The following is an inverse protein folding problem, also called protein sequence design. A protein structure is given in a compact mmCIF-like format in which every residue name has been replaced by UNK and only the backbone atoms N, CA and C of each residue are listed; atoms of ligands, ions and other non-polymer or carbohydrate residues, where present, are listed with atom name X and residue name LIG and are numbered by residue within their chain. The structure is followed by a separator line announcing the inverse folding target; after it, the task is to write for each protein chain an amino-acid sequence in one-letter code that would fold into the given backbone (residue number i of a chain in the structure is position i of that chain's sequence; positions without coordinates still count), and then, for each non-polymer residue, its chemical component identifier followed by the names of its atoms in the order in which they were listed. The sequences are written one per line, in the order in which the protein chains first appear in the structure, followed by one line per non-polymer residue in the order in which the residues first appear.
data_IF_969190988555
#
_entry.id   IF_969190988555
#
_cell.length_a   1.000
_cell.length_b   1.000
_cell.length_c   1.000
_cell.angle_alpha   90.00
_cell.angle_beta   90.00
_cell.angle_gamma   90.00
#
_symmetry.space_group_name_H-M   'P 1'
#
loop_
_entity.id
_entity.type
_entity.pdbx_description
1 polymer ?
#
# COMPACT_ATOMS: atom_id res chain seq x y z
N UNK A 1 -3.84 -9.27 -14.03
CA UNK A 1 -2.96 -9.32 -12.71
C UNK A 1 -3.32 -8.78 -11.44
N UNK A 2 -3.00 -9.14 -10.44
CA UNK A 2 -3.10 -8.12 -9.22
C UNK A 2 -2.12 -7.95 -8.80
N UNK A 3 -2.16 -6.52 -8.00
CA UNK A 3 -1.01 -6.08 -7.71
C UNK A 3 -1.09 -5.49 -6.38
N UNK A 4 -0.19 -5.73 -5.52
CA UNK A 4 -0.73 -5.22 -3.91
C UNK A 4 0.34 -4.50 -3.94
N UNK A 5 0.58 -2.98 -3.08
CA UNK A 5 1.72 -2.20 -3.01
C UNK A 5 1.34 -1.63 -1.09
N UNK A 6 2.28 -2.30 -0.67
CA UNK A 6 2.10 -1.77 0.49
C UNK A 6 3.27 -0.85 1.03
N UNK A 7 2.98 0.08 1.52
CA UNK A 7 3.89 1.09 2.08
C UNK A 7 3.49 1.83 3.76
N UNK A 8 4.81 2.07 3.82
CA UNK A 8 4.62 2.29 5.75
C UNK A 8 5.49 3.85 5.48
N UNK A 9 5.05 5.09 5.87
CA UNK A 9 5.55 6.33 5.75
C UNK A 9 4.57 7.41 6.45
N UNK A 10 5.21 8.89 7.29
CA UNK A 10 4.52 9.45 7.73
C UNK A 10 4.41 10.41 6.91
N UNK A 11 5.17 10.89 5.88
CA UNK A 11 5.26 11.75 4.26
C UNK A 11 4.87 11.32 3.67
N UNK A 12 4.73 12.13 2.52
CA UNK A 12 4.44 12.14 1.10
C UNK A 12 5.77 12.91 0.82
N UNK A 13 6.72 11.72 0.70
CA UNK A 13 8.07 12.52 0.18
C UNK A 13 8.09 11.42 -1.70
N UNK A 14 9.86 11.26 -2.08
CA UNK A 14 10.10 11.21 -3.27
C UNK A 14 9.90 9.81 -3.44
N UNK A 15 9.71 8.80 -2.49
CA UNK A 15 9.27 7.37 -2.06
C UNK A 15 8.17 6.89 -2.76
N UNK A 16 7.17 7.93 -2.32
CA UNK A 16 5.80 7.75 -2.37
C UNK A 16 5.41 8.11 -3.83
N UNK A 17 5.79 9.31 -4.16
CA UNK A 17 5.72 10.07 -5.10
C UNK A 17 5.93 8.92 -6.05
N UNK A 18 7.35 8.01 -6.28
CA UNK A 18 7.52 7.51 -7.10
C UNK A 18 6.09 6.05 -7.28
N UNK A 19 6.25 5.38 -5.40
CA UNK A 19 5.11 4.27 -5.51
C UNK A 19 3.53 4.64 -5.97
N UNK A 20 3.82 6.26 -6.09
CA UNK A 20 1.76 6.75 -6.47
C UNK A 20 2.31 6.93 -8.53
N UNK A 21 3.04 7.12 -8.41
CA UNK A 21 3.44 6.92 -10.42
C UNK A 21 3.35 5.76 -10.55
N UNK A 22 4.19 4.76 -10.46
CA UNK A 22 4.50 3.60 -10.79
C UNK A 22 3.02 3.01 -10.39
N UNK A 23 2.28 2.75 -9.37
CA UNK A 23 0.86 2.04 -8.79
C UNK A 23 -0.34 2.95 -10.16
N UNK A 24 -0.20 3.69 -10.53
CA UNK A 24 -0.71 4.97 -11.42
C UNK A 24 -0.77 3.72 -12.88
N UNK A 25 0.44 4.14 -13.18
CA UNK A 25 1.08 3.87 -14.61
C UNK A 25 0.01 1.84 -14.55
N UNK A 26 1.17 1.34 -13.70
CA UNK A 26 0.30 -0.32 -13.64
C UNK A 26 -1.25 -0.30 -13.31
N UNK A 27 -1.90 0.48 -12.32
CA UNK A 27 -3.36 0.41 -13.18
C UNK A 27 -4.19 0.69 -14.15
N UNK A 28 -3.40 1.28 -14.91
CA UNK A 28 -3.94 1.45 -16.43
C UNK A 28 -4.12 -0.19 -17.04
N UNK A 29 -3.28 -1.31 -16.41
CA UNK A 29 -3.38 -2.48 -17.32
C UNK A 29 -3.42 -3.59 -16.54
N UNK A 30 -3.92 -3.31 -14.62
CA UNK A 30 -3.82 -4.28 -13.78
C UNK A 30 -4.80 -3.86 -12.85
N UNK A 31 -5.13 -4.63 -11.78
CA UNK A 31 -5.56 -4.32 -10.84
C UNK A 31 -4.64 -3.87 -9.64
N UNK A 32 -4.96 -2.80 -9.01
CA UNK A 32 -4.04 -2.38 -8.16
C UNK A 32 -4.59 -1.78 -7.24
N UNK A 33 -4.03 -2.21 -5.89
CA UNK A 33 -4.55 -1.82 -4.72
C UNK A 33 -3.12 -1.31 -3.90
N UNK A 34 -2.94 -0.07 -3.29
CA UNK A 34 -1.80 0.47 -2.57
C UNK A 34 -2.53 0.53 -1.09
N UNK A 35 -1.95 0.36 -0.25
CA UNK A 35 -2.17 0.24 1.49
C UNK A 35 -1.32 1.18 2.15
N UNK A 36 -1.75 2.15 2.59
CA UNK A 36 -0.91 2.68 3.45
C UNK A 36 -1.71 3.40 4.55
N UNK A 37 -1.31 4.78 5.54
CA UNK A 37 -1.74 5.26 6.06
C UNK A 37 -2.80 6.05 5.60
N UNK A 38 -3.76 6.68 5.68
CA UNK A 38 -4.82 7.70 6.02
C UNK A 38 -4.54 9.11 5.61
N UNK A 39 -3.39 9.68 6.70
CA UNK A 39 -2.72 10.89 5.87
C UNK A 39 -2.56 10.98 4.13
N UNK A 40 -2.08 9.96 3.95
CA UNK A 40 -1.24 10.21 2.16
C UNK A 40 -2.60 9.66 1.35
N UNK A 41 -3.71 9.15 1.59
CA UNK A 41 -4.62 8.41 0.93
C UNK A 41 -5.17 9.50 -0.39
N UNK A 42 -4.93 10.67 0.38
CA UNK A 42 -5.52 11.87 -1.25
C UNK A 42 -4.31 11.83 -1.86
N UNK A 43 -3.30 12.04 -1.88
CA UNK A 43 -1.93 11.51 -2.95
C UNK A 43 -2.15 10.69 -3.74
N UNK A 44 -2.97 9.44 -3.50
CA UNK A 44 -2.79 8.15 -4.71
C UNK A 44 -4.06 8.41 -5.32
N UNK A 45 -3.84 8.67 -6.96
CA UNK A 45 -5.03 8.23 -7.72
C UNK A 45 -5.85 6.94 -8.34
N UNK A 46 -5.04 6.27 -7.92
CA UNK A 46 -5.34 4.80 -8.00
C UNK A 46 -6.01 4.13 -6.69
N UNK A 47 -6.84 2.88 -6.62
CA UNK A 47 -7.37 2.11 -5.47
C UNK A 47 -6.37 2.38 -4.08
N UNK A 48 -7.03 3.06 -3.54
CA UNK A 48 -6.28 3.03 -1.79
C UNK A 48 -7.06 2.22 -0.69
N UNK A 49 -6.64 1.31 0.13
CA UNK A 49 -6.80 0.98 1.33
C UNK A 49 -5.92 1.75 2.66
N UNK A 50 -7.00 2.11 3.64
CA UNK A 50 -6.04 2.70 4.77
C UNK A 50 -5.67 1.28 5.81
N UNK A 51 -4.67 1.72 6.44
CA UNK A 51 -4.35 0.35 7.12
C UNK A 51 -2.91 1.35 8.25
N UNK A 52 -3.19 1.53 9.63
CA UNK A 52 -2.36 2.60 10.24
C UNK A 52 -1.24 1.13 10.36
N UNK A 53 -0.25 2.35 9.18
CA UNK A 53 1.18 1.86 9.13
C UNK A 53 2.37 1.76 10.04
N UNK A 54 2.02 2.89 11.30
CA UNK A 54 3.08 3.49 12.22
C UNK A 54 3.40 2.20 13.07
N UNK A 55 3.12 1.35 13.33
CA UNK A 55 3.28 0.35 14.78
C UNK A 55 3.66 -1.26 13.68
N UNK A 56 4.13 -1.46 12.32
CA UNK A 56 4.34 -2.62 11.60
C UNK A 56 5.14 -3.29 12.40
N UNK A 57 6.28 -2.86 13.10
CA UNK A 57 7.36 -3.62 13.44
C UNK A 57 6.90 -4.72 14.66
N UNK A 58 5.48 -4.70 14.97
CA UNK A 58 5.51 -5.25 16.86
C UNK A 58 4.21 -5.70 16.95
N UNK A 59 2.80 -5.18 16.19
CA UNK A 59 2.10 -5.25 16.64
C UNK A 59 1.48 -6.15 16.12
N UNK A 60 0.57 -7.64 16.85
CA UNK A 60 0.22 -9.01 16.31
C UNK A 60 -1.06 -8.70 15.43
N UNK A 61 -1.64 -7.56 16.17
CA UNK A 61 -3.18 -6.84 15.24
C UNK A 61 -2.81 -6.67 13.91
N UNK A 62 -1.93 -5.74 13.64
CA UNK A 62 -1.50 -5.31 12.62
C UNK A 62 -1.40 -6.44 11.13
N UNK A 63 -0.40 -7.34 11.88
CA UNK A 63 -0.20 -8.67 11.19
C UNK A 63 -1.43 -9.15 10.69
N UNK A 64 -2.35 -9.53 11.94
CA UNK A 64 -3.50 -10.12 10.83
C UNK A 64 -4.41 -9.04 10.39
N UNK A 65 -4.61 -8.12 10.54
CA UNK A 65 -5.35 -6.91 9.36
C UNK A 65 -4.48 -7.05 8.44
N UNK A 66 -3.27 -7.18 7.90
CA UNK A 66 -2.73 -7.29 7.21
C UNK A 66 -2.81 -8.22 6.32
N UNK A 67 -2.71 -9.49 6.95
CA UNK A 67 -2.89 -10.64 6.15
C UNK A 67 -4.32 -10.75 6.03
N UNK A 68 -5.63 -10.26 6.34
CA UNK A 68 -6.72 -10.20 6.22
C UNK A 68 -7.20 -9.60 4.80
N UNK A 69 -6.03 -8.19 4.54
CA UNK A 69 -6.09 -7.53 3.22
C UNK A 69 -5.52 -8.23 2.35
N UNK A 70 -4.46 -9.26 2.48
CA UNK A 70 -3.55 -10.00 1.59
C UNK A 70 -4.47 -11.09 0.73
N UNK A 71 -5.04 -11.65 1.76
CA UNK A 71 -6.27 -12.57 1.74
C UNK A 71 -6.78 -12.14 0.84
N UNK A 72 -7.68 -11.31 0.90
CA UNK A 72 -8.93 -10.81 0.61
C UNK A 72 -8.79 -9.93 -1.16
N UNK A 73 -7.92 -9.11 -1.28
CA UNK A 73 -7.09 -9.04 -2.27
C UNK A 73 -6.52 -9.93 -3.36
N UNK A 74 -5.97 -10.78 -2.69
CA UNK A 74 -5.30 -12.66 -3.53
C UNK A 74 -4.28 -11.74 -4.66
N UNK A 75 -3.43 -11.04 -4.18
CA UNK A 75 -2.60 -10.35 -5.21
C UNK A 75 -1.57 -11.54 -5.95
N UNK A 76 -1.38 -11.65 -6.93
CA UNK A 76 0.23 -12.04 -7.99
C UNK A 76 1.34 -11.39 -7.13
N UNK A 77 1.33 -10.52 -7.07
CA UNK A 77 2.71 -9.44 -6.80
C UNK A 77 2.15 -8.61 -5.76
N UNK A 78 3.09 -8.91 -4.57
CA UNK A 78 3.19 -8.28 -3.85
C UNK A 78 4.24 -7.31 -3.25
N UNK A 79 4.19 -5.75 -3.02
CA UNK A 79 5.46 -5.16 -3.11
C UNK A 79 5.62 -4.38 -1.86
N UNK A 80 6.19 -4.36 -0.93
CA UNK A 80 6.61 -3.68 0.27
C UNK A 80 7.73 -2.62 0.47
N UNK A 81 7.62 -1.26 0.46
CA UNK A 81 8.26 -0.24 0.42
C UNK A 81 8.12 0.58 1.79
N UNK A 82 9.22 0.22 2.58
CA UNK A 82 9.97 1.32 3.54
C UNK A 82 10.57 1.87 3.86
N UNK A 83 9.17 3.49 3.84
CA UNK A 83 10.12 4.38 3.84
C UNK A 83 10.52 4.54 5.59
N UNK A 84 12.40 4.95 5.60
CA UNK A 84 12.43 5.45 6.62
C UNK A 84 12.25 6.75 7.51
#
# INVERSE_FOLDING_TARGET
MKILHLFSSKVFAGLERHLEELSYEQSKNHEVVVVGPESLKENFRCEYKVLDTNQWRHSPILLNQTKTIINSIAPNVCTLTQVR
#
